data_IF_713907487402
#
_entry.id   IF_713907487402
#
_cell.length_a   1.000
_cell.length_b   1.000
_cell.length_c   1.000
_cell.angle_alpha   90.00
_cell.angle_beta   90.00
_cell.angle_gamma   90.00
#
_symmetry.space_group_name_H-M   'P 1'
#
loop_
_entity.id
_entity.type
_entity.pdbx_description
1 polymer ?
#
# COMPACT_ATOMS: atom_id res chain seq x y z
N UNK A 1 42.95 -1.17 11.54
CA UNK A 1 43.43 -2.47 10.79
C UNK A 1 44.21 -1.69 9.54
N UNK A 2 44.90 -2.79 9.46
CA UNK A 2 46.39 -2.51 8.55
C UNK A 2 45.99 -3.50 7.36
N UNK A 3 44.71 -3.05 6.28
CA UNK A 3 44.68 -4.00 5.24
C UNK A 3 45.83 -3.40 3.87
N UNK A 4 46.63 -4.40 4.02
CA UNK A 4 47.86 -4.73 3.10
C UNK A 4 47.20 -4.64 1.24
N UNK A 5 48.38 -4.02 0.64
CA UNK A 5 47.71 -3.55 -0.87
C UNK A 5 47.18 -5.06 -1.44
N UNK A 6 47.64 -6.07 -1.06
CA UNK A 6 47.49 -7.51 -1.70
C UNK A 6 46.03 -7.93 -1.32
N UNK A 7 46.07 -7.77 -0.70
CA UNK A 7 44.19 -7.94 0.25
C UNK A 7 43.28 -7.16 -0.27
N UNK A 8 43.32 -5.68 -0.19
CA UNK A 8 42.83 -5.01 -1.00
C UNK A 8 42.35 -5.01 -2.69
N UNK A 9 43.52 -6.14 -3.11
CA UNK A 9 43.42 -6.16 -4.59
C UNK A 9 42.32 -7.43 -4.79
N UNK A 10 42.40 -8.63 -3.91
CA UNK A 10 41.99 -9.47 -3.64
C UNK A 10 40.21 -9.33 -3.07
N UNK A 11 40.33 -8.56 -2.53
CA UNK A 11 38.99 -7.97 -2.17
C UNK A 11 38.09 -7.24 -3.07
N UNK A 12 39.15 -6.69 -4.07
CA UNK A 12 37.56 -5.32 -5.09
C UNK A 12 36.68 -6.45 -6.07
N UNK A 13 37.46 -7.70 -6.73
CA UNK A 13 36.29 -8.20 -7.17
C UNK A 13 35.30 -8.63 -6.39
N UNK A 14 35.10 -9.33 -5.14
CA UNK A 14 33.92 -9.42 -4.55
C UNK A 14 33.09 -8.48 -4.13
N UNK A 15 33.96 -7.29 -4.12
CA UNK A 15 32.83 -5.95 -3.80
C UNK A 15 32.26 -5.87 -4.79
N UNK A 16 32.75 -5.70 -6.30
CA UNK A 16 32.50 -5.68 -7.70
C UNK A 16 31.25 -6.33 -7.85
N UNK A 17 31.09 -7.50 -6.83
CA UNK A 17 30.07 -8.29 -7.43
C UNK A 17 28.77 -7.99 -5.84
N UNK A 18 29.42 -7.85 -5.42
CA UNK A 18 28.39 -7.40 -4.35
C UNK A 18 28.00 -6.31 -4.45
N UNK A 19 28.05 -4.79 -5.21
CA UNK A 19 27.77 -3.75 -5.69
C UNK A 19 26.99 -4.44 -6.80
N UNK A 20 26.63 -5.03 -7.50
CA UNK A 20 25.51 -5.68 -8.41
C UNK A 20 24.27 -5.92 -7.84
N UNK A 21 24.75 -7.03 -6.66
CA UNK A 21 23.05 -6.92 -5.50
C UNK A 21 22.67 -5.95 -5.01
N UNK A 22 23.48 -4.75 -4.02
CA UNK A 22 23.41 -3.56 -4.27
C UNK A 22 22.43 -2.87 -5.10
N UNK A 23 22.80 -3.19 -6.44
CA UNK A 23 21.63 -2.17 -7.15
C UNK A 23 20.23 -3.13 -7.57
N UNK A 24 20.45 -4.47 -7.71
CA UNK A 24 19.58 -4.96 -8.20
C UNK A 24 18.20 -5.04 -6.83
N UNK A 25 18.61 -4.14 -5.43
CA UNK A 25 17.33 -3.57 -5.46
C UNK A 25 17.08 -2.30 -5.33
N UNK A 26 17.60 -1.45 -6.07
CA UNK A 26 17.33 -0.14 -6.52
C UNK A 26 15.78 -0.09 -7.79
N UNK A 27 14.68 0.57 -7.19
CA UNK A 27 13.85 0.49 -8.02
C UNK A 27 13.96 1.10 -9.47
N UNK A 28 13.59 0.60 -10.20
CA UNK A 28 13.78 0.46 -11.77
C UNK A 28 14.00 2.17 -12.36
N UNK A 29 14.91 2.96 -12.26
CA UNK A 29 14.82 4.17 -12.58
C UNK A 29 13.84 4.21 -13.95
N UNK A 30 12.85 4.98 -14.51
CA UNK A 30 12.41 5.03 -15.69
C UNK A 30 13.33 6.64 -15.82
N UNK A 31 13.84 6.37 -17.05
CA UNK A 31 15.23 7.83 -17.61
C UNK A 31 14.87 9.13 -17.69
N UNK A 32 13.32 9.00 -17.72
CA UNK A 32 12.97 10.88 -18.11
C UNK A 32 11.61 10.49 -16.97
N UNK A 33 11.92 10.04 -15.60
CA UNK A 33 10.67 11.06 -14.56
C UNK A 33 11.20 11.07 -13.84
N UNK A 34 10.63 12.55 -13.55
CA UNK A 34 11.25 13.41 -12.36
C UNK A 34 9.46 12.99 -11.64
N UNK A 35 10.01 12.93 -10.20
CA UNK A 35 9.31 13.13 -9.32
C UNK A 35 8.42 14.48 -8.97
N UNK A 36 9.08 15.44 -9.20
CA UNK A 36 9.10 16.99 -8.97
C UNK A 36 7.95 17.33 -9.91
N UNK A 37 7.16 16.67 -11.15
CA UNK A 37 7.15 17.67 -12.55
C UNK A 37 5.29 17.37 -12.37
N UNK A 38 4.83 16.04 -11.44
CA UNK A 38 3.07 16.15 -11.47
C UNK A 38 2.89 15.90 -9.79
N UNK A 39 1.67 15.45 -9.85
CA UNK A 39 1.47 15.05 -8.48
C UNK A 39 0.40 13.53 -8.83
N UNK A 40 0.67 12.65 -8.34
CA UNK A 40 -0.07 11.49 -8.92
C UNK A 40 -1.82 11.69 -7.49
N UNK A 41 -2.69 11.54 -8.65
CA UNK A 41 -4.12 10.90 -7.99
C UNK A 41 -4.79 9.89 -8.62
N UNK A 42 -5.61 8.72 -7.69
CA UNK A 42 -6.09 7.79 -8.28
C UNK A 42 -7.66 8.03 -7.79
N UNK A 43 -8.61 7.67 -8.93
CA UNK A 43 -10.08 8.22 -8.84
C UNK A 43 -10.66 6.45 -8.88
N UNK A 44 -11.63 6.21 -7.67
CA UNK A 44 -12.42 4.77 -8.15
C UNK A 44 -14.02 5.47 -7.93
N UNK A 45 -14.51 5.19 -9.25
CA UNK A 45 -15.56 5.05 -9.68
C UNK A 45 -16.44 4.04 -8.76
N UNK A 46 -16.96 4.67 -7.60
CA UNK A 46 -17.77 3.46 -6.74
C UNK A 46 -19.24 2.86 -7.52
N UNK A 47 -19.76 3.67 -8.63
CA UNK A 47 -21.08 3.37 -9.01
C UNK A 47 -21.00 1.81 -10.31
N UNK A 48 -19.68 2.08 -10.65
CA UNK A 48 -19.30 1.38 -11.39
C UNK A 48 -18.50 -0.52 -10.83
N UNK A 49 -18.13 -0.16 -9.58
CA UNK A 49 -17.63 -1.04 -8.60
C UNK A 49 -18.42 -2.45 -8.46
N UNK A 50 -18.22 -3.66 -9.18
CA UNK A 50 -18.96 -4.91 -8.66
C UNK A 50 -18.64 -5.86 -7.71
N UNK A 51 -17.75 -5.14 -6.67
CA UNK A 51 -17.01 -6.52 -6.15
C UNK A 51 -16.12 -6.99 -6.50
N UNK A 52 -15.99 -7.57 -7.29
CA UNK A 52 -14.88 -8.74 -7.90
C UNK A 52 -13.75 -9.53 -7.47
N UNK A 53 -13.04 -8.45 -7.16
CA UNK A 53 -11.59 -8.48 -5.65
C UNK A 53 -9.99 -8.24 -6.70
N UNK A 54 -10.89 -7.72 -8.38
CA UNK A 54 -9.37 -8.56 -9.09
C UNK A 54 -8.51 -7.07 -8.86
N UNK A 55 -9.23 -6.02 -7.95
CA UNK A 55 -7.80 -4.61 -7.38
C UNK A 55 -7.01 -5.72 -6.54
N UNK A 56 -7.58 -6.11 -5.24
CA UNK A 56 -7.01 -6.75 -3.95
C UNK A 56 -6.16 -8.13 -4.87
N UNK A 57 -7.04 -9.03 -5.85
CA UNK A 57 -5.71 -10.38 -6.48
C UNK A 57 -4.37 -8.99 -7.14
N UNK A 58 -4.63 -8.07 -7.65
CA UNK A 58 -3.70 -7.33 -8.84
C UNK A 58 -2.63 -7.11 -7.69
N UNK A 59 -3.14 -5.96 -6.48
CA UNK A 59 -2.67 -5.89 -5.32
C UNK A 59 -1.25 -6.39 -4.96
N UNK A 60 -1.78 -7.42 -4.87
CA UNK A 60 -1.02 -8.50 -3.88
C UNK A 60 -0.26 -9.23 -4.31
N UNK A 61 -0.39 -9.83 -5.91
CA UNK A 61 0.54 -9.97 -6.45
C UNK A 61 1.63 -8.90 -6.94
N UNK A 62 1.50 -7.92 -7.19
CA UNK A 62 2.58 -6.83 -7.50
C UNK A 62 3.18 -6.06 -6.57
N UNK A 63 3.04 -7.10 -4.99
CA UNK A 63 3.23 -6.12 -3.86
C UNK A 63 3.62 -7.24 -2.62
N UNK A 64 3.56 -8.84 -3.72
CA UNK A 64 4.43 -9.35 -2.92
C UNK A 64 3.66 -9.71 -1.36
N UNK A 65 2.13 -9.69 -1.45
CA UNK A 65 1.34 -9.41 0.10
C UNK A 65 1.14 -11.10 0.52
N UNK A 66 1.84 -10.86 1.66
CA UNK A 66 1.92 -12.31 2.51
C UNK A 66 0.11 -12.62 2.85
N UNK A 67 -0.53 -13.98 2.70
CA UNK A 67 -1.51 -14.66 2.49
C UNK A 67 -2.32 -14.46 3.91
N UNK A 68 -3.81 -13.57 4.13
CA UNK A 68 -4.15 -13.36 4.96
C UNK A 68 -4.08 -11.50 5.61
N UNK A 69 -3.48 -11.16 4.72
CA UNK A 69 -3.26 -9.55 4.70
C UNK A 69 -3.33 -9.14 3.63
N UNK A 70 -3.44 -7.47 3.24
CA UNK A 70 -4.40 -7.05 2.33
C UNK A 70 -3.93 -5.19 2.58
N UNK A 71 -3.32 -5.13 1.00
CA UNK A 71 -3.11 -3.28 0.93
C UNK A 71 -4.20 -2.91 0.55
N UNK A 72 -5.29 -3.43 0.11
CA UNK A 72 -6.61 -2.84 -0.78
C UNK A 72 -7.63 -4.22 -0.36
N UNK A 73 -8.70 -3.73 0.39
CA UNK A 73 -9.86 -4.93 0.38
C UNK A 73 -11.22 -4.09 -0.25
N UNK A 74 -12.12 -4.45 -0.19
CA UNK A 74 -13.45 -4.69 -0.98
C UNK A 74 -14.53 -4.38 0.17
N UNK A 75 -15.21 -3.42 0.57
CA UNK A 75 -16.73 -3.24 1.31
C UNK A 75 -17.71 -3.35 1.02
N UNK A 76 -18.55 -4.44 1.66
CA UNK A 76 -20.23 -4.14 0.69
C UNK A 76 -20.77 -3.46 1.77
N UNK A 77 -21.35 -2.80 1.57
CA UNK A 77 -22.30 -2.07 2.13
C UNK A 77 -24.14 -2.26 1.92
N UNK A 78 -24.48 -2.72 2.66
CA UNK A 78 -26.36 -3.00 2.25
C UNK A 78 -26.71 -2.17 3.19
N UNK A 79 -28.11 -1.45 2.47
CA UNK A 79 -28.56 -0.07 2.94
C UNK A 79 -30.28 -0.41 2.76
N UNK A 80 -30.67 -0.61 3.97
CA UNK A 80 -32.35 -0.66 3.70
C UNK A 80 -33.17 0.85 3.33
N UNK A 81 -32.86 2.07 4.46
CA UNK A 81 -33.09 3.25 3.87
C UNK A 81 -31.95 3.94 3.83
N UNK A 82 -32.25 5.50 3.60
CA UNK A 82 -31.28 6.40 3.82
C UNK A 82 -31.02 7.30 4.88
N UNK A 83 -31.72 6.67 5.85
CA UNK A 83 -31.76 7.32 7.52
C UNK A 83 -30.83 6.44 8.33
N UNK A 84 -30.15 4.95 7.78
CA UNK A 84 -29.74 4.49 8.51
C UNK A 84 -28.25 4.79 9.30
N UNK A 85 -28.28 4.93 10.12
CA UNK A 85 -26.89 5.54 10.79
C UNK A 85 -25.39 4.66 10.68
N UNK A 86 -25.95 3.46 10.76
CA UNK A 86 -24.77 1.97 10.90
C UNK A 86 -25.43 1.07 9.80
N UNK A 87 -24.89 1.16 8.92
CA UNK A 87 -24.94 -0.25 7.15
C UNK A 87 -24.21 -1.18 7.68
N UNK A 88 -25.16 -2.42 7.42
CA UNK A 88 -24.50 -3.24 7.26
C UNK A 88 -23.36 -3.69 6.66
N UNK A 89 -22.13 -3.64 7.22
CA UNK A 89 -20.77 -3.98 5.70
C UNK A 89 -20.24 -5.22 6.30
N UNK A 90 -19.64 -5.73 4.99
CA UNK A 90 -19.36 -7.40 5.09
C UNK A 90 -17.88 -6.97 4.19
N UNK A 91 -17.21 -7.85 4.48
CA UNK A 91 -15.35 -7.69 3.58
C UNK A 91 -15.12 -9.27 4.16
N UNK A 92 -15.86 -10.01 3.42
CA UNK A 92 -15.21 -11.87 3.67
C UNK A 92 -13.78 -11.90 2.62
N UNK A 93 -13.13 -12.29 3.23
CA UNK A 93 -11.91 -12.45 2.93
C UNK A 93 -10.63 -11.46 2.00
N UNK A 94 -11.59 -9.95 2.58
CA UNK A 94 -11.17 -8.71 2.08
C UNK A 94 -11.87 -8.43 0.46
N UNK A 95 -12.83 -9.35 0.28
CA UNK A 95 -13.02 -9.31 -1.14
C UNK A 95 -12.28 -9.55 -2.29
N UNK A 96 -11.47 -10.74 -1.97
CA UNK A 96 -10.73 -10.95 -2.86
C UNK A 96 -11.19 -12.07 -3.63
N UNK A 97 -11.91 -13.07 -3.43
CA UNK A 97 -13.11 -14.14 -3.76
C UNK A 97 -14.08 -13.79 -4.32
N UNK A 98 -14.50 -12.09 -4.10
CA UNK A 98 -15.75 -11.91 -4.59
C UNK A 98 -17.23 -11.69 -3.14
N UNK A 99 -18.09 -11.44 -3.45
CA UNK A 99 -19.08 -11.31 -2.33
C UNK A 99 -20.00 -12.62 -2.61
N UNK A 100 -20.29 -13.39 -1.63
CA UNK A 100 -21.98 -14.24 -1.60
C UNK A 100 -22.73 -13.29 -2.00
N UNK A 101 -24.01 -13.95 -2.79
CA UNK A 101 -25.54 -13.15 -2.91
C UNK A 101 -26.11 -13.00 -1.72
N UNK A 102 -26.53 -12.11 -1.69
CA UNK A 102 -27.21 -10.71 -0.96
C UNK A 102 -28.63 -11.77 -0.55
N UNK A 103 -28.53 -12.33 0.63
CA UNK A 103 -29.50 -13.14 1.23
C UNK A 103 -31.44 -11.63 1.72
N UNK A 104 -30.53 -10.54 1.98
CA UNK A 104 -31.75 -9.56 2.35
C UNK A 104 -31.95 -9.00 1.08
N UNK A 105 -33.59 -9.41 0.35
CA UNK A 105 -34.22 -8.37 -0.92
C UNK A 105 -34.32 -7.47 -0.59
N UNK A 106 -34.86 -6.58 0.89
CA UNK A 106 -34.92 -5.27 1.28
C UNK A 106 -33.25 -4.50 1.15
N UNK A 107 -33.37 -3.33 0.27
CA UNK A 107 -32.27 -2.72 0.29
C UNK A 107 -31.37 -2.87 -0.97
N UNK A 108 -30.43 -1.84 -1.12
CA UNK A 108 -29.57 -1.99 -1.82
C UNK A 108 -27.91 -2.05 -1.29
N UNK A 109 -27.16 -2.76 -2.63
CA UNK A 109 -25.82 -3.40 -2.12
C UNK A 109 -25.35 -2.00 -3.22
N UNK A 110 -24.03 -1.71 -2.14
CA UNK A 110 -22.98 -1.10 -3.34
C UNK A 110 -21.60 -1.29 -2.61
N UNK A 111 -20.64 -1.85 -3.31
CA UNK A 111 -18.91 -1.84 -3.00
C UNK A 111 -18.29 -0.56 -3.08
N UNK A 112 -17.31 -0.48 -1.49
CA UNK A 112 -16.26 0.80 -2.13
C UNK A 112 -15.22 -0.42 -1.44
N UNK A 113 -13.78 -0.02 -2.39
CA UNK A 113 -13.03 -0.19 -2.52
C UNK A 113 -11.82 0.34 -1.22
N UNK A 114 -10.80 -0.25 -0.41
CA UNK A 114 -10.30 0.70 0.54
C UNK A 114 -8.91 0.30 0.43
N UNK A 115 -8.10 1.35 0.86
CA UNK A 115 -6.98 1.42 0.79
C UNK A 115 -5.92 3.02 1.25
N UNK A 116 -4.73 2.92 1.08
CA UNK A 116 -4.02 3.92 1.31
C UNK A 116 -4.72 5.36 0.46
N UNK A 117 -5.00 6.61 1.07
CA UNK A 117 -5.52 7.20 -0.01
C UNK A 117 -4.28 8.06 -0.02
N UNK A 118 -3.03 8.27 0.54
CA UNK A 118 -2.32 9.16 -0.19
C UNK A 118 -2.35 10.68 0.52
N UNK A 119 -2.81 10.74 1.87
CA UNK A 119 -3.46 12.12 1.71
C UNK A 119 -2.15 13.41 1.51
N UNK A 120 -2.69 14.23 1.60
CA UNK A 120 -1.66 15.60 1.42
C UNK A 120 -1.48 15.68 2.58
N UNK A 121 -2.21 16.16 3.55
CA UNK A 121 -1.79 16.17 5.13
C UNK A 121 -2.16 14.56 6.05
N UNK A 122 -1.00 13.64 5.60
CA UNK A 122 -0.93 12.49 6.14
C UNK A 122 -0.52 12.56 7.66
N UNK A 123 -1.69 12.03 8.49
CA UNK A 123 -1.73 11.94 10.02
C UNK A 123 -0.57 10.82 10.59
N UNK A 124 -0.38 9.86 9.85
CA UNK A 124 0.62 8.74 9.21
C UNK A 124 1.84 8.66 9.46
N UNK A 125 2.50 9.84 8.89
CA UNK A 125 3.94 10.56 8.66
C UNK A 125 4.33 11.26 9.71
N UNK A 126 3.30 12.26 10.09
CA UNK A 126 3.54 13.50 11.26
C UNK A 126 4.00 12.27 12.73
N UNK A 127 3.25 11.22 12.74
CA UNK A 127 3.08 10.46 13.98
C UNK A 127 4.72 9.82 13.85
N UNK A 128 5.12 9.30 12.84
CA UNK A 128 6.70 8.52 12.47
C UNK A 128 7.30 8.94 12.98
N UNK A 129 8.20 8.55 14.43
CA UNK A 129 8.95 9.01 15.43
C UNK A 129 10.55 9.16 14.78
N UNK A 130 10.89 8.24 13.21
CA UNK A 130 12.14 8.08 12.59
C UNK A 130 11.85 8.48 11.29
N UNK A 131 10.77 8.92 10.96
CA UNK A 131 10.53 9.50 9.26
C UNK A 131 10.21 8.24 8.47
N UNK A 132 10.07 6.99 8.73
CA UNK A 132 10.48 6.07 8.23
C UNK A 132 9.25 5.86 6.88
N UNK A 133 8.08 6.99 7.46
CA UNK A 133 6.86 7.07 5.92
C UNK A 133 7.12 8.28 5.79
N UNK A 134 6.92 8.88 4.54
CA UNK A 134 6.93 10.40 4.21
C UNK A 134 6.30 10.25 3.03
N UNK A 135 6.36 11.60 2.44
CA UNK A 135 5.53 11.98 1.35
C UNK A 135 6.80 12.07 0.36
N UNK A 136 6.65 11.68 -0.70
CA UNK A 136 7.15 11.63 -2.11
C UNK A 136 7.06 12.62 -2.70
N UNK A 137 8.38 13.23 -3.46
CA UNK A 137 7.36 14.99 -4.03
C UNK A 137 6.72 14.78 -5.18
N UNK A 138 6.21 13.59 -5.78
CA UNK A 138 5.03 13.36 -6.49
C UNK A 138 3.42 13.08 -5.91
N UNK A 139 3.78 13.52 -4.58
CA UNK A 139 2.57 13.75 -3.81
C UNK A 139 2.09 12.44 -3.04
N UNK A 140 2.73 11.41 -3.13
CA UNK A 140 2.86 10.10 -2.83
C UNK A 140 3.51 9.49 -1.29
N UNK A 141 2.35 9.32 -0.57
CA UNK A 141 2.58 8.64 0.80
C UNK A 141 3.09 6.93 0.92
N UNK A 142 4.35 7.07 0.90
CA UNK A 142 5.20 5.76 1.15
C UNK A 142 6.19 5.25 2.75
N UNK A 143 6.58 4.23 2.20
CA UNK A 143 7.11 3.49 3.51
C UNK A 143 8.24 2.92 3.14
N UNK A 144 9.33 3.65 3.99
CA UNK A 144 10.20 2.57 3.79
C UNK A 144 10.74 1.12 4.67
N UNK A 145 10.23 0.04 4.40
CA UNK A 145 10.62 -1.18 5.06
C UNK A 145 11.65 -1.10 6.01
N UNK A 146 12.82 -0.99 5.57
CA UNK A 146 14.14 -1.20 6.07
C UNK A 146 14.32 0.16 7.29
N UNK A 147 14.16 1.38 7.25
CA UNK A 147 14.28 1.98 8.65
C UNK A 147 12.96 1.70 9.57
N UNK A 148 12.21 1.30 9.07
CA UNK A 148 10.27 1.24 10.09
C UNK A 148 10.88 0.11 11.30
N UNK A 149 10.94 0.87 12.54
CA UNK A 149 11.47 0.12 13.42
C UNK A 149 9.73 -0.36 14.53
N UNK A 150 9.04 -0.27 13.75
CA UNK A 150 7.81 -1.03 14.12
C UNK A 150 6.70 -0.49 15.40
N UNK A 151 6.76 0.38 15.52
CA UNK A 151 6.12 0.78 16.45
C UNK A 151 4.98 1.14 16.48
N UNK A 152 4.08 1.29 15.51
CA UNK A 152 2.65 1.05 14.74
C UNK A 152 1.98 2.42 15.05
N UNK A 153 2.51 3.80 15.78
CA UNK A 153 1.66 4.53 15.74
C UNK A 153 1.05 5.54 13.96
N UNK A 154 1.85 5.00 13.25
CA UNK A 154 1.10 5.12 11.93
C UNK A 154 0.42 3.99 11.71
N UNK A 155 -0.53 3.36 12.39
CA UNK A 155 -1.71 2.53 12.41
C UNK A 155 -2.83 2.95 12.79
N UNK A 156 -2.52 3.72 14.25
CA UNK A 156 -3.70 4.15 15.31
C UNK A 156 -3.78 5.96 14.45
N UNK A 157 -2.52 6.06 13.65
CA UNK A 157 -3.18 7.01 13.39
C UNK A 157 -4.02 7.69 12.06
N UNK A 158 -3.92 6.57 11.54
CA UNK A 158 -4.67 6.51 10.15
C UNK A 158 -5.91 6.44 10.05
N UNK A 159 -6.49 7.63 9.35
CA UNK A 159 -7.89 7.43 9.76
C UNK A 159 -9.00 6.09 9.08
N UNK A 160 -8.43 5.98 7.95
CA UNK A 160 -8.64 5.01 7.59
C UNK A 160 -8.77 3.37 7.37
N UNK A 161 -8.10 3.30 8.75
CA UNK A 161 -7.21 1.99 8.85
C UNK A 161 -6.08 1.13 7.80
N UNK A 162 -6.01 1.78 7.04
CA UNK A 162 -5.10 1.47 5.89
C UNK A 162 -3.35 1.23 5.71
N UNK A 163 -3.02 0.76 7.39
CA UNK A 163 -1.22 1.14 7.97
C UNK A 163 -1.07 -0.48 8.45
#
# INVERSE_FOLDING_TARGET
MDITRRRLLALLPAAAVAWEFVRAGTPELSPNYKTSDHWWGMLIDITECIGCGSCVRACAQENDVPEGYYRTWIERYHVTDYAIERPHVESPNGGKDGFPLDQDPSGKNFFVPKLCNHCADSPCTQVCPVGATFVSPDGVVLVDKNYCLGCRYCVQACPYGCR
#
